data_IF_007362103937
#
_entry.id   IF_007362103937
#
_cell.length_a   1.000
_cell.length_b   1.000
_cell.length_c   1.000
_cell.angle_alpha   90.00
_cell.angle_beta   90.00
_cell.angle_gamma   90.00
#
_symmetry.space_group_name_H-M   'P 1'
#
loop_
_entity.id
_entity.type
_entity.pdbx_description
1 polymer ?
#
# COMPACT_ATOMS: atom_id res chain seq x y z
N UNK A 1 -6.11 9.53 -10.71
CA UNK A 1 -5.40 8.77 -10.00
C UNK A 1 -4.88 8.73 -8.72
N UNK A 2 -4.95 9.73 -7.79
CA UNK A 2 -5.01 9.87 -7.09
C UNK A 2 -6.37 9.19 -6.14
N UNK A 3 -7.46 9.29 -6.84
CA UNK A 3 -8.69 8.70 -6.20
C UNK A 3 -8.62 7.13 -5.95
N UNK A 4 -8.27 6.59 -6.68
CA UNK A 4 -8.31 5.09 -6.71
C UNK A 4 -7.55 4.42 -5.60
N UNK A 5 -6.08 5.42 -5.43
CA UNK A 5 -5.08 5.36 -4.32
C UNK A 5 -5.92 5.18 -2.98
N UNK A 6 -6.40 6.43 -3.07
CA UNK A 6 -7.13 6.73 -1.97
C UNK A 6 -8.77 5.82 -1.59
N UNK A 7 -8.94 5.61 -2.55
CA UNK A 7 -10.34 4.17 -2.54
C UNK A 7 -9.66 3.02 -1.66
N UNK A 8 -8.60 2.66 -2.48
CA UNK A 8 -7.94 1.31 -1.82
C UNK A 8 -6.93 1.38 -0.51
N UNK A 9 -6.82 2.59 -0.33
CA UNK A 9 -6.19 2.65 1.13
C UNK A 9 -7.36 2.69 2.17
N UNK A 10 -8.20 3.59 1.55
CA UNK A 10 -9.63 3.43 2.80
C UNK A 10 -10.17 1.97 3.04
N UNK A 11 -10.30 1.54 1.94
CA UNK A 11 -10.41 -0.30 1.71
C UNK A 11 -9.75 -1.15 2.49
N UNK A 12 -8.50 -0.83 2.68
CA UNK A 12 -7.45 -1.89 3.09
C UNK A 12 -7.42 -1.17 4.63
N UNK A 13 -8.00 -0.31 5.03
CA UNK A 13 -7.49 0.28 6.58
C UNK A 13 -6.46 0.72 6.45
N UNK A 14 -5.56 1.15 5.55
CA UNK A 14 -4.33 1.69 5.66
C UNK A 14 -4.07 3.11 5.40
N UNK A 15 -2.87 3.67 5.93
CA UNK A 15 -2.42 5.27 5.43
C UNK A 15 -2.11 5.47 4.03
N UNK A 16 -2.01 6.36 3.07
CA UNK A 16 -2.46 6.20 2.15
C UNK A 16 -0.78 6.16 1.51
N UNK A 17 0.16 6.48 2.65
CA UNK A 17 1.42 6.73 2.24
C UNK A 17 2.32 5.24 2.32
N UNK A 18 1.25 4.31 2.76
CA UNK A 18 1.27 2.94 2.87
C UNK A 18 1.23 2.29 1.25
N UNK A 19 0.25 2.81 0.81
CA UNK A 19 0.12 1.89 -0.50
C UNK A 19 1.23 2.55 -1.80
N UNK A 20 1.37 1.55 -2.24
CA UNK A 20 2.57 1.63 -3.64
C UNK A 20 1.42 1.89 -4.71
N UNK A 21 1.64 2.98 -5.14
CA UNK A 21 0.60 3.76 -6.33
C UNK A 21 1.40 3.45 -7.57
N UNK A 22 2.58 2.69 -7.99
CA UNK A 22 2.96 1.73 -8.88
C UNK A 22 2.31 -0.08 -8.85
N UNK A 23 1.92 -0.17 -7.45
CA UNK A 23 1.83 -1.71 -7.77
C UNK A 23 -0.01 -1.53 -8.14
N UNK A 24 -0.25 -0.36 -7.30
CA UNK A 24 -2.14 -0.32 -8.12
C UNK A 24 -2.05 0.09 -9.43
N UNK A 25 -1.16 0.74 -9.84
CA UNK A 25 -1.31 1.05 -11.42
C UNK A 25 -0.59 -0.56 -12.16
N UNK A 26 0.57 -1.07 -11.90
CA UNK A 26 0.89 -2.87 -12.70
C UNK A 26 0.02 -3.67 -12.06
N UNK A 27 -1.18 -3.73 -11.39
CA UNK A 27 -2.34 -4.62 -11.04
C UNK A 27 -3.57 -4.48 -11.80
N UNK A 28 -3.51 -3.10 -12.39
CA UNK A 28 -4.77 -2.88 -13.45
C UNK A 28 -4.56 -3.31 -14.55
N UNK A 29 -3.58 -4.32 -14.76
CA UNK A 29 -3.31 -5.14 -16.03
C UNK A 29 -4.24 -6.52 -15.96
N UNK A 30 -4.16 -6.67 -14.85
CA UNK A 30 -4.89 -8.28 -14.43
C UNK A 30 -6.22 -7.66 -14.53
N UNK A 31 -6.88 -6.63 -14.02
CA UNK A 31 -8.31 -6.33 -14.10
C UNK A 31 -8.70 -5.80 -15.54
N UNK A 32 -7.97 -5.36 -16.38
CA UNK A 32 -7.76 -5.12 -18.15
C UNK A 32 -8.06 -6.94 -18.62
N UNK A 33 -7.38 -7.75 -17.97
CA UNK A 33 -7.25 -8.90 -18.62
C UNK A 33 -8.54 -9.74 -18.19
N UNK A 34 -8.83 -9.44 -16.66
CA UNK A 34 -10.30 -10.26 -16.47
C UNK A 34 -11.43 -9.54 -17.06
N UNK A 35 -11.35 -8.24 -17.68
CA UNK A 35 -12.29 -7.79 -18.36
C UNK A 35 -12.51 -8.62 -19.41
N UNK A 36 -10.98 -8.26 -20.31
CA UNK A 36 -11.29 -9.25 -21.26
C UNK A 36 -11.33 -10.71 -21.76
N UNK A 37 -11.17 -11.06 -20.92
CA UNK A 37 -12.11 -12.76 -21.05
C UNK A 37 -13.46 -12.58 -20.11
N UNK A 38 -14.17 -11.25 -20.53
CA UNK A 38 -16.13 -11.35 -20.10
C UNK A 38 -16.01 -11.25 -18.90
N UNK A 39 -15.38 -10.60 -17.80
CA UNK A 39 -15.22 -10.79 -16.42
C UNK A 39 -15.85 -9.36 -16.33
N UNK A 40 -16.72 -8.52 -15.04
CA UNK A 40 -16.28 -7.42 -14.99
C UNK A 40 -16.72 -7.44 -13.21
N UNK A 41 -15.14 -7.41 -13.25
CA UNK A 41 -14.62 -7.27 -11.71
C UNK A 41 -15.03 -5.72 -11.18
N UNK A 42 -15.47 -5.16 -10.18
CA UNK A 42 -15.48 -4.03 -9.13
C UNK A 42 -13.72 -3.69 -9.33
N UNK A 43 -13.24 -2.53 -9.41
CA UNK A 43 -11.59 -2.37 -9.57
C UNK A 43 -11.44 -2.45 -8.26
N UNK A 44 -12.17 -1.61 -7.40
CA UNK A 44 -11.27 -1.56 -5.94
C UNK A 44 -11.49 -3.06 -5.24
N UNK A 45 -12.71 -3.43 -5.05
CA UNK A 45 -12.51 -5.26 -4.43
C UNK A 45 -11.39 -5.68 -5.36
N UNK A 46 -11.36 -6.35 -6.22
CA UNK A 46 -10.85 -7.01 -7.25
C UNK A 46 -9.10 -6.91 -6.53
N UNK A 47 -8.80 -5.42 -6.51
CA UNK A 47 -7.30 -5.33 -5.92
C UNK A 47 -7.35 -5.30 -4.55
N UNK A 48 -8.26 -5.01 -4.25
CA UNK A 48 -8.14 -5.26 -2.10
C UNK A 48 -7.94 -6.77 -1.46
N UNK A 49 -8.81 -7.40 -2.34
CA UNK A 49 -8.86 -9.25 -1.98
C UNK A 49 -7.86 -9.54 -2.66
N UNK A 50 -6.85 -9.25 -3.34
CA UNK A 50 -5.36 -9.40 -4.13
C UNK A 50 -4.22 -8.55 -3.60
N UNK A 51 -4.48 -7.88 -2.39
CA UNK A 51 -3.64 -6.86 -1.89
C UNK A 51 -2.19 -7.24 -1.66
N UNK A 52 -2.18 -8.53 -0.91
CA UNK A 52 -1.07 -9.35 -0.66
C UNK A 52 -0.84 -9.65 -1.91
N UNK A 53 -1.44 -10.55 -2.73
CA UNK A 53 -0.43 -10.77 -4.27
C UNK A 53 0.05 -9.60 -4.66
N UNK A 54 -0.69 -8.64 -4.85
CA UNK A 54 -0.30 -7.26 -5.76
C UNK A 54 0.77 -6.63 -4.93
N UNK A 55 1.05 -7.05 -3.78
CA UNK A 55 1.94 -5.96 -2.86
C UNK A 55 1.51 -4.42 -3.45
N UNK A 56 0.44 -4.51 -2.52
CA UNK A 56 -0.09 -2.85 -2.34
C UNK A 56 0.25 -1.99 -1.69
N UNK A 57 0.49 -2.95 -0.39
CA UNK A 57 1.01 -2.27 0.97
C UNK A 57 2.24 -1.98 1.29
N UNK A 58 3.28 -1.19 1.02
CA UNK A 58 4.51 -1.19 1.26
C UNK A 58 4.69 -2.31 2.88
N UNK A 59 5.87 -3.20 2.65
CA UNK A 59 6.20 -4.23 3.49
C UNK A 59 7.05 -3.23 4.29
N UNK A 60 7.23 -3.07 5.62
CA UNK A 60 8.09 -2.57 6.79
C UNK A 60 8.93 -3.42 7.15
N UNK A 61 9.88 -3.43 6.31
CA UNK A 61 11.71 -4.21 6.59
C UNK A 61 12.03 -4.43 7.88
N UNK A 62 11.85 -5.56 8.69
CA UNK A 62 12.35 -5.62 9.99
C UNK A 62 13.75 -4.37 10.50
N UNK A 63 14.42 -4.60 9.84
CA UNK A 63 15.66 -3.93 9.78
C UNK A 63 15.77 -2.57 10.03
N UNK A 64 14.57 -1.49 8.97
CA UNK A 64 13.87 -0.40 9.52
C UNK A 64 13.32 -0.05 10.18
N UNK A 65 12.61 -1.13 10.82
CA UNK A 65 12.23 -0.66 12.17
C UNK A 65 12.86 -0.58 13.17
N UNK A 66 14.08 -1.45 13.37
CA UNK A 66 14.70 -1.34 14.29
C UNK A 66 15.67 -0.07 14.25
N UNK A 67 16.06 0.70 13.20
CA UNK A 67 16.98 1.78 12.97
C UNK A 67 15.86 2.81 13.16
N UNK A 68 14.56 2.71 13.04
CA UNK A 68 13.49 4.02 13.45
C UNK A 68 13.09 3.86 14.83
N UNK A 69 13.31 2.74 15.69
CA UNK A 69 13.27 2.73 17.08
C UNK A 69 14.54 3.34 17.55
N UNK A 70 15.78 2.84 17.38
CA UNK A 70 16.86 3.42 17.31
C UNK A 70 17.36 5.36 17.02
N UNK A 71 16.83 5.65 16.20
CA UNK A 71 16.70 6.93 15.48
C UNK A 71 15.65 7.64 16.86
N UNK A 72 14.55 7.47 16.90
CA UNK A 72 13.71 7.72 18.24
C UNK A 72 14.35 8.08 19.27
N UNK A 73 14.64 7.13 19.89
CA UNK A 73 15.25 6.70 21.06
C UNK A 73 16.61 8.21 21.13
N UNK A 74 17.38 8.38 20.56
CA UNK A 74 18.47 8.59 19.95
C UNK A 74 18.10 10.28 20.35
N UNK A 75 16.90 10.67 19.41
CA UNK A 75 16.66 12.10 19.10
C UNK A 75 15.63 12.43 20.68
N UNK A 76 14.76 11.48 20.90
CA UNK A 76 13.76 11.65 22.01
C UNK A 76 14.61 11.90 23.42
N UNK A 77 16.12 11.01 23.66
CA UNK A 77 16.74 11.33 24.83
C UNK A 77 17.64 12.66 24.84
N UNK A 78 18.12 13.29 24.04
CA UNK A 78 17.92 15.05 23.97
C UNK A 78 17.23 15.66 24.71
N UNK A 79 17.40 15.83 25.93
CA UNK A 79 16.84 17.49 26.73
C UNK A 79 17.55 18.20 25.83
N UNK A 80 16.47 19.42 25.22
CA UNK A 80 16.33 20.35 25.12
C UNK A 80 16.68 21.30 26.87
N UNK A 81 17.73 21.40 27.03
CA UNK A 81 17.82 22.05 28.66
C UNK A 81 16.92 21.13 29.72
#
# INVERSE_FOLDING_TARGET
MNQLVSEVASALNQPKEKISVEMVFRSLYYVAKAVARGENPDVVTYLVERAKLFGLVKATRKRHRATEQISQLIWQSVPLS
#
